data_IF_805363533602
#
_entry.id   IF_805363533602
#
_cell.length_a   1.000
_cell.length_b   1.000
_cell.length_c   1.000
_cell.angle_alpha   90.00
_cell.angle_beta   90.00
_cell.angle_gamma   90.00
#
_symmetry.space_group_name_H-M   'P 1'
#
loop_
_entity.id
_entity.type
_entity.pdbx_description
1 polymer ?
#
# COMPACT_ATOMS: atom_id res chain seq x y z
N UNK A 1 -16.99 -2.48 -19.09
CA UNK A 1 -18.75 -2.03 -19.30
C UNK A 1 -18.53 -1.39 -17.60
N UNK A 2 -18.76 -0.12 -17.80
CA UNK A 2 -19.06 0.62 -15.93
C UNK A 2 -19.96 -0.37 -15.34
N UNK A 3 -19.91 -0.95 -14.43
CA UNK A 3 -20.74 -1.43 -13.75
C UNK A 3 -21.79 -0.57 -12.82
N UNK A 4 -23.15 -0.52 -12.34
CA UNK A 4 -23.92 -0.11 -11.90
C UNK A 4 -24.23 -0.17 -10.71
N UNK A 5 -23.77 0.41 -9.59
CA UNK A 5 -23.58 0.81 -7.94
C UNK A 5 -24.85 1.63 -7.92
N UNK A 6 -25.84 1.32 -6.77
CA UNK A 6 -26.58 2.58 -5.96
C UNK A 6 -25.61 3.21 -5.07
N UNK A 7 -25.75 4.31 -5.08
CA UNK A 7 -24.87 5.19 -3.72
C UNK A 7 -25.93 5.79 -2.92
N UNK A 8 -25.82 5.78 -1.52
CA UNK A 8 -26.63 6.72 -0.66
C UNK A 8 -25.99 8.32 -0.30
N UNK A 9 -26.11 9.34 -0.50
CA UNK A 9 -25.27 10.19 0.49
C UNK A 9 -25.30 10.40 1.87
N UNK A 10 -23.90 10.55 2.54
CA UNK A 10 -23.31 10.98 3.42
C UNK A 10 -24.05 11.87 4.38
N UNK A 11 -24.97 12.12 5.47
CA UNK A 11 -25.13 12.78 6.26
C UNK A 11 -23.95 12.87 7.62
N UNK A 12 -23.84 12.36 8.24
CA UNK A 12 -22.78 11.66 9.12
C UNK A 12 -21.41 11.52 8.91
N UNK A 13 -20.42 12.29 9.65
CA UNK A 13 -19.37 12.61 9.25
C UNK A 13 -18.33 11.96 10.49
N UNK A 14 -17.03 11.66 10.52
CA UNK A 14 -16.55 10.96 11.30
C UNK A 14 -16.11 9.93 11.61
N UNK A 15 -14.86 9.31 12.51
CA UNK A 15 -14.68 7.82 12.67
C UNK A 15 -16.33 6.88 13.44
N UNK A 16 -16.50 7.52 14.41
CA UNK A 16 -18.02 6.87 14.68
C UNK A 16 -18.92 6.40 13.63
N UNK A 17 -18.93 7.33 12.75
CA UNK A 17 -20.26 7.02 11.34
C UNK A 17 -19.61 6.44 10.63
N UNK A 18 -18.10 6.29 10.21
CA UNK A 18 -17.78 5.21 9.12
C UNK A 18 -17.77 4.14 9.73
N UNK A 19 -17.31 3.63 10.99
CA UNK A 19 -17.62 2.78 11.83
C UNK A 19 -18.80 1.98 11.95
N UNK A 20 -19.81 2.48 12.33
CA UNK A 20 -21.02 2.25 11.94
C UNK A 20 -21.73 1.57 10.62
N UNK A 21 -21.54 2.25 9.40
CA UNK A 21 -21.34 2.10 7.83
C UNK A 21 -20.42 1.09 8.03
N UNK A 22 -19.48 0.64 8.04
CA UNK A 22 -18.88 -1.10 7.99
C UNK A 22 -19.49 -1.59 8.64
N UNK A 23 -19.93 -1.66 9.69
CA UNK A 23 -21.40 -3.03 10.86
C UNK A 23 -22.03 -2.69 9.89
N UNK A 24 -22.28 -2.40 8.81
CA UNK A 24 -23.52 -2.45 8.49
C UNK A 24 -23.30 -3.39 6.94
N UNK A 25 -22.74 -3.56 6.61
CA UNK A 25 -21.67 -3.67 5.54
C UNK A 25 -21.65 -3.41 4.22
N UNK A 26 -21.77 -1.74 4.77
CA UNK A 26 -21.67 -0.97 4.05
C UNK A 26 -20.21 0.05 3.60
N UNK A 27 -19.79 0.52 2.48
CA UNK A 27 -18.44 1.27 2.45
C UNK A 27 -18.67 2.31 2.56
N UNK A 28 -17.96 3.70 3.59
CA UNK A 28 -17.81 4.71 3.21
C UNK A 28 -16.96 5.17 1.76
N UNK A 29 -17.71 6.14 0.86
CA UNK A 29 -16.44 6.33 -0.25
C UNK A 29 -16.37 8.03 -0.14
N UNK A 30 -16.14 8.67 -1.47
CA UNK A 30 -15.90 9.85 -1.71
C UNK A 30 -15.72 10.42 -3.28
N UNK A 31 -16.66 11.11 -3.95
CA UNK A 31 -16.06 11.04 -5.14
C UNK A 31 -16.02 12.60 -5.53
N UNK A 32 -14.66 12.84 -6.29
CA UNK A 32 -14.74 14.26 -6.02
C UNK A 32 -14.07 14.69 -7.64
N UNK A 33 -14.05 15.52 -8.01
CA UNK A 33 -13.36 16.25 -9.49
C UNK A 33 -14.37 17.28 -10.54
N UNK A 34 -13.85 17.63 -10.91
CA UNK A 34 -14.50 19.06 -12.30
C UNK A 34 -14.62 20.25 -11.89
N UNK A 35 -13.96 20.30 -9.95
CA UNK A 35 -13.86 21.35 -8.89
C UNK A 35 -14.96 21.79 -8.49
N UNK A 36 -16.00 20.57 -8.59
CA UNK A 36 -17.59 20.02 -7.81
C UNK A 36 -16.99 20.10 -6.25
N UNK A 37 -17.80 20.00 -5.60
CA UNK A 37 -17.23 20.06 -3.38
C UNK A 37 -17.51 18.41 -4.04
N UNK A 38 -16.48 18.21 -2.88
CA UNK A 38 -16.60 16.76 -2.85
C UNK A 38 -18.13 15.87 -2.44
N UNK A 39 -18.53 14.68 -2.76
CA UNK A 39 -19.30 14.06 -2.31
C UNK A 39 -18.87 12.71 -1.36
N UNK A 40 -19.95 12.83 -0.14
CA UNK A 40 -19.31 11.39 0.40
C UNK A 40 -20.60 10.77 0.71
N UNK A 41 -20.38 9.47 -0.16
CA UNK A 41 -21.49 8.31 -0.16
C UNK A 41 -20.80 7.61 0.68
N UNK A 42 -22.02 6.60 0.27
CA UNK A 42 -22.10 5.00 0.75
C UNK A 42 -22.80 3.97 0.24
N UNK A 43 -21.97 3.18 -0.07
CA UNK A 43 -22.23 1.74 -0.95
C UNK A 43 -22.19 0.54 -0.33
N UNK A 44 -23.19 -0.13 -0.64
CA UNK A 44 -23.02 -1.78 -0.50
C UNK A 44 -22.23 -2.31 -0.92
N UNK A 45 -21.74 -3.11 0.27
CA UNK A 45 -19.87 -3.54 0.35
C UNK A 45 -20.29 -5.04 -0.44
N UNK A 46 -21.14 -5.82 -0.60
CA UNK A 46 -20.70 -6.85 -1.52
C UNK A 46 -20.75 -6.38 -3.00
N UNK A 47 -21.80 -5.92 -3.77
CA UNK A 47 -21.74 -5.51 -5.07
C UNK A 47 -20.62 -4.54 -5.37
N UNK A 48 -20.25 -3.61 -4.68
CA UNK A 48 -18.81 -2.77 -4.39
C UNK A 48 -17.72 -3.66 -4.52
N UNK A 49 -17.69 -4.44 -3.87
CA UNK A 49 -16.57 -5.77 -3.79
C UNK A 49 -16.42 -6.64 -5.46
N UNK A 50 -17.73 -7.07 -5.89
CA UNK A 50 -17.55 -7.33 -6.71
C UNK A 50 -17.28 -7.07 -8.12
N UNK A 51 -17.83 -5.70 -7.84
CA UNK A 51 -17.63 -4.54 -9.05
C UNK A 51 -15.99 -4.23 -9.22
N UNK A 52 -15.26 -3.56 -7.94
CA UNK A 52 -13.89 -3.90 -7.98
C UNK A 52 -13.15 -5.12 -8.34
N UNK A 53 -13.59 -6.30 -8.07
CA UNK A 53 -12.57 -7.96 -8.53
C UNK A 53 -12.77 -8.05 -9.83
N UNK A 54 -14.20 -7.00 -10.73
CA UNK A 54 -14.34 -7.20 -12.18
C UNK A 54 -13.34 -6.79 -12.85
N UNK A 55 -12.99 -5.27 -11.97
CA UNK A 55 -12.94 -4.22 -12.82
C UNK A 55 -10.85 -3.73 -12.46
N UNK A 56 -10.78 -4.26 -11.51
CA UNK A 56 -9.56 -3.98 -11.03
C UNK A 56 -8.96 -3.22 -10.35
N UNK A 57 -8.00 -2.03 -10.29
CA UNK A 57 -7.74 -1.31 -9.19
C UNK A 57 -8.65 0.20 -10.14
N UNK A 58 -8.65 0.11 -11.01
CA UNK A 58 -8.78 1.42 -11.60
C UNK A 58 -9.92 1.27 -12.68
N UNK A 59 -11.29 0.45 -11.53
CA UNK A 59 -12.36 0.45 -11.98
C UNK A 59 -13.40 1.48 -12.51
N UNK A 60 -14.32 1.39 -13.37
CA UNK A 60 -14.79 2.65 -13.66
C UNK A 60 -16.31 2.02 -13.44
N UNK A 61 -17.00 2.52 -13.01
CA UNK A 61 -18.62 2.57 -11.80
C UNK A 61 -19.18 4.04 -12.62
N UNK A 62 -20.95 3.09 -12.52
CA UNK A 62 -21.91 4.23 -12.91
C UNK A 62 -22.39 4.10 -11.26
N UNK A 63 -22.03 5.02 -10.50
CA UNK A 63 -22.75 4.96 -9.63
C UNK A 63 -24.28 5.90 -9.40
N UNK A 64 -24.62 5.54 -8.85
CA UNK A 64 -26.52 5.61 -8.78
C UNK A 64 -26.63 6.92 -7.54
N UNK A 65 -26.69 8.13 -7.76
CA UNK A 65 -26.64 9.18 -6.70
C UNK A 65 -28.04 9.48 -6.83
N UNK A 66 -29.02 9.25 -5.73
CA UNK A 66 -30.21 9.82 -5.76
C UNK A 66 -30.94 10.02 -6.97
N UNK A 67 -30.80 8.44 -7.89
CA UNK A 67 -31.30 8.64 -9.02
C UNK A 67 -30.30 9.20 -10.05
N UNK A 68 -29.26 9.96 -9.82
CA UNK A 68 -28.27 10.83 -10.84
C UNK A 68 -27.48 9.70 -10.57
N UNK A 69 -27.15 9.24 -12.33
CA UNK A 69 -25.98 7.96 -12.79
C UNK A 69 -25.12 9.25 -12.87
N UNK A 70 -23.70 8.82 -12.26
CA UNK A 70 -22.73 9.77 -12.54
C UNK A 70 -21.07 8.55 -12.64
N UNK A 71 -20.95 8.69 -13.66
CA UNK A 71 -19.39 7.91 -13.81
C UNK A 71 -18.29 7.97 -13.00
N UNK A 72 -17.80 7.25 -12.24
CA UNK A 72 -16.68 7.41 -10.92
C UNK A 72 -15.60 6.18 -11.84
N UNK A 73 -14.13 6.65 -11.36
CA UNK A 73 -13.02 6.05 -11.40
C UNK A 73 -12.63 5.86 -10.21
N UNK A 74 -12.63 4.20 -9.91
CA UNK A 74 -11.69 3.98 -8.48
C UNK A 74 -10.41 4.42 -8.85
N UNK A 75 -9.76 5.43 -7.71
CA UNK A 75 -8.73 5.86 -7.87
C UNK A 75 -7.90 5.05 -6.63
N UNK A 76 -8.40 5.23 -5.16
CA UNK A 76 -7.69 4.74 -4.20
C UNK A 76 -8.61 3.57 -3.26
N UNK A 77 -8.08 2.55 -3.04
CA UNK A 77 -9.36 1.45 -2.35
C UNK A 77 -8.47 0.68 -1.07
N UNK A 78 -8.43 1.37 -0.22
CA UNK A 78 -8.44 0.72 1.24
C UNK A 78 -8.77 -0.31 1.56
N UNK A 79 -8.16 -0.90 2.06
CA UNK A 79 -8.16 -2.46 2.39
C UNK A 79 -7.65 -2.87 3.62
N UNK A 80 -8.59 -3.59 4.84
CA UNK A 80 -7.76 -3.84 5.96
C UNK A 80 -7.27 -5.34 5.36
N UNK A 81 -5.99 -5.92 5.43
CA UNK A 81 -5.11 -6.83 4.99
C UNK A 81 -5.86 -7.94 5.97
N UNK A 82 -5.74 -7.63 7.34
CA UNK A 82 -6.38 -8.72 8.43
C UNK A 82 -7.82 -9.39 7.86
N UNK A 83 -8.58 -8.32 7.85
CA UNK A 83 -9.83 -8.56 8.03
C UNK A 83 -10.79 -8.76 6.28
N UNK A 84 -9.32 -8.56 5.32
CA UNK A 84 -9.92 -8.86 3.74
C UNK A 84 -11.29 -7.67 3.97
N UNK A 85 -11.32 -6.64 4.20
CA UNK A 85 -13.15 -6.26 3.62
C UNK A 85 -12.43 -4.45 3.33
N UNK A 86 -13.03 -4.29 2.43
CA UNK A 86 -12.46 -2.70 1.74
C UNK A 86 -13.41 -1.43 2.71
N UNK A 87 -11.91 -0.55 3.56
CA UNK A 87 -12.34 0.54 4.49
C UNK A 87 -12.89 1.66 4.10
N UNK A 88 -12.27 2.02 2.83
CA UNK A 88 -12.27 3.41 2.24
C UNK A 88 -12.37 3.22 0.54
N UNK A 89 -13.14 3.95 -0.02
CA UNK A 89 -12.95 4.12 -1.92
C UNK A 89 -13.16 5.52 -2.16
N UNK A 90 -11.86 5.92 -2.73
CA UNK A 90 -12.03 7.19 -3.39
C UNK A 90 -12.24 7.14 -4.70
N UNK A 91 -12.92 7.98 -5.82
CA UNK A 91 -13.30 8.14 -6.68
C UNK A 91 -13.33 9.22 -7.35
N UNK A 92 -12.60 9.36 -8.67
CA UNK A 92 -12.37 10.85 -9.26
C UNK A 92 -13.98 10.60 -10.28
N UNK A 93 -14.98 11.51 -10.42
CA UNK A 93 -15.85 11.81 -10.83
C UNK A 93 -15.41 11.88 -13.03
N UNK A 94 -16.36 11.01 -13.76
CA UNK A 94 -15.30 11.49 -14.95
C UNK A 94 -16.72 11.35 -15.99
N UNK A 95 -15.84 11.99 -17.48
CA UNK A 95 -17.18 11.86 -18.66
C UNK A 95 -16.65 11.06 -19.63
N UNK A 96 -17.58 10.08 -20.61
CA UNK A 96 -17.44 9.49 -21.25
C UNK A 96 -16.20 10.83 -22.06
N UNK A 97 -15.21 9.88 -23.04
CA UNK A 97 -14.35 10.80 -23.28
C UNK A 97 -12.89 11.30 -22.94
N UNK A 98 -13.19 11.81 -21.43
CA UNK A 98 -12.09 12.16 -20.75
C UNK A 98 -10.56 11.52 -20.87
N UNK A 99 -9.89 11.82 -20.95
CA UNK A 99 -8.55 11.81 -20.77
C UNK A 99 -7.89 11.69 -18.93
N UNK A 100 -7.80 10.53 -18.07
CA UNK A 100 -7.20 10.49 -16.78
C UNK A 100 -5.82 9.98 -16.76
N UNK A 101 -5.53 10.73 -15.73
CA UNK A 101 -4.43 10.09 -14.90
C UNK A 101 -4.44 9.05 -14.38
N UNK A 102 -4.42 8.22 -14.28
CA UNK A 102 -4.16 6.23 -13.57
C UNK A 102 -2.61 5.49 -12.83
N UNK A 103 -2.94 5.56 -11.88
CA UNK A 103 -1.76 4.51 -11.64
C UNK A 103 -2.22 2.74 -11.88
N UNK A 104 -1.12 2.45 -13.32
CA UNK A 104 -1.78 1.19 -14.03
C UNK A 104 -0.68 -0.59 -12.66
N UNK A 105 -1.01 -1.06 -12.55
CA UNK A 105 -0.22 -2.23 -12.07
C UNK A 105 0.78 -3.12 -13.38
N UNK A 106 1.86 -3.34 -13.10
CA UNK A 106 2.49 -4.09 -13.80
C UNK A 106 2.64 -5.25 -13.55
N UNK A 107 2.48 -6.20 -14.32
CA UNK A 107 2.44 -7.48 -14.38
C UNK A 107 3.82 -8.32 -15.13
N UNK A 108 4.48 -9.29 -14.52
CA UNK A 108 5.99 -9.31 -15.01
C UNK A 108 5.44 -10.69 -15.40
N UNK A 109 5.03 -11.24 -16.90
CA UNK A 109 5.53 -12.79 -17.17
C UNK A 109 6.71 -13.45 -17.85
N UNK A 110 6.45 -14.53 -17.78
CA UNK A 110 7.55 -15.49 -18.30
C UNK A 110 8.54 -15.99 -17.12
N UNK A 111 9.60 -16.62 -17.56
CA UNK A 111 10.50 -17.09 -16.27
C UNK A 111 12.17 -16.89 -16.78
N UNK A 112 12.36 -15.85 -16.36
CA UNK A 112 13.98 -15.56 -16.39
C UNK A 112 14.76 -16.42 -16.11
N UNK A 113 16.35 -16.42 -16.67
CA UNK A 113 17.23 -17.87 -17.02
C UNK A 113 17.26 -18.17 -15.11
N UNK A 114 17.76 -19.26 -15.31
CA UNK A 114 17.77 -20.49 -13.95
C UNK A 114 19.01 -19.42 -13.40
N UNK A 115 18.95 -19.25 -12.03
CA UNK A 115 19.83 -18.06 -11.06
C UNK A 115 19.61 -16.88 -11.24
N UNK A 116 18.46 -16.49 -11.68
CA UNK A 116 18.28 -15.47 -11.73
C UNK A 116 16.78 -15.13 -10.84
N UNK A 117 16.69 -13.50 -10.06
CA UNK A 117 16.01 -12.80 -9.58
C UNK A 117 15.34 -11.64 -9.93
N UNK A 118 14.10 -11.72 -10.30
CA UNK A 118 13.27 -10.51 -10.61
C UNK A 118 12.95 -9.60 -9.82
N UNK A 119 13.60 -8.11 -9.66
CA UNK A 119 12.91 -7.56 -8.48
C UNK A 119 12.33 -6.38 -9.59
N UNK A 120 10.75 -6.08 -8.70
CA UNK A 120 10.12 -5.01 -9.36
C UNK A 120 10.15 -4.01 -8.73
N UNK A 121 11.11 -3.35 -8.97
CA UNK A 121 11.68 -1.52 -8.63
C UNK A 121 9.94 -0.57 -8.67
N UNK A 122 9.08 -0.68 -9.69
CA UNK A 122 7.66 0.08 -9.47
C UNK A 122 6.78 -0.73 -9.89
N UNK A 123 5.97 -0.97 -9.03
CA UNK A 123 5.25 -2.17 -9.74
C UNK A 123 3.75 -1.23 -9.96
N UNK A 124 3.26 -0.09 -9.77
CA UNK A 124 2.71 0.76 -10.59
C UNK A 124 3.00 1.99 -11.44
N UNK A 125 2.32 2.18 -12.60
CA UNK A 125 3.41 3.10 -13.94
C UNK A 125 2.38 4.14 -14.15
N UNK A 126 1.95 4.87 -14.08
CA UNK A 126 1.39 6.56 -14.06
C UNK A 126 1.13 6.55 -15.48
N UNK A 127 -0.05 6.47 -15.95
CA UNK A 127 -0.26 6.58 -17.58
C UNK A 127 -1.52 7.79 -17.55
N UNK A 128 -1.64 8.33 -19.26
CA UNK A 128 -2.72 8.97 -19.42
C UNK A 128 -3.86 8.05 -19.82
N UNK A 129 -4.93 8.19 -19.69
CA UNK A 129 -5.23 7.09 -20.46
C UNK A 129 -7.00 7.83 -20.79
N UNK A 130 -7.96 7.03 -21.78
CA UNK A 130 -9.51 7.34 -21.89
C UNK A 130 -9.99 6.63 -20.82
N UNK A 131 -11.14 6.81 -19.99
CA UNK A 131 -11.68 6.63 -18.36
C UNK A 131 -12.36 5.59 -19.18
N UNK A 132 -12.83 5.32 -20.47
CA UNK A 132 -13.75 4.23 -20.78
C UNK A 132 -12.47 2.82 -21.20
N UNK A 133 -11.42 3.69 -21.97
CA UNK A 133 -9.99 2.38 -22.27
C UNK A 133 -9.22 2.44 -21.44
N UNK A 134 -9.21 2.49 -19.73
CA UNK A 134 -7.94 1.53 -18.96
C UNK A 134 -7.45 0.36 -18.89
N UNK A 135 -6.60 0.42 -19.40
CA UNK A 135 -5.76 -1.11 -19.24
C UNK A 135 -5.94 -1.24 -17.69
N UNK A 136 -6.43 -2.77 -17.49
CA UNK A 136 -6.05 -3.23 -15.68
C UNK A 136 -4.92 -3.36 -15.53
N UNK A 137 -3.96 -4.01 -16.56
CA UNK A 137 -2.56 -4.17 -16.25
C UNK A 137 -1.55 -3.91 -17.34
N UNK A 138 -0.38 -3.92 -17.40
CA UNK A 138 0.43 -3.51 -18.46
C UNK A 138 1.40 -4.97 -18.17
N UNK A 139 1.86 -5.74 -19.43
CA UNK A 139 2.73 -7.02 -19.32
C UNK A 139 3.81 -6.18 -19.78
N UNK A 140 4.76 -6.97 -18.81
CA UNK A 140 6.14 -6.80 -19.22
C UNK A 140 6.75 -8.26 -19.08
N UNK A 141 7.10 -8.72 -20.19
CA UNK A 141 8.12 -9.89 -20.72
C UNK A 141 9.32 -9.98 -20.20
N UNK A 142 10.03 -11.20 -19.45
CA UNK A 142 11.21 -11.13 -18.82
C UNK A 142 11.50 -12.74 -19.17
N UNK A 143 10.75 -13.35 -20.22
CA UNK A 143 11.30 -14.37 -20.75
C UNK A 143 12.69 -14.36 -21.10
N UNK A 144 13.12 -15.34 -20.86
CA UNK A 144 14.90 -15.57 -21.39
C UNK A 144 15.72 -14.58 -20.54
N UNK A 145 15.50 -13.46 -19.62
CA UNK A 145 15.92 -12.19 -19.51
C UNK A 145 17.52 -12.64 -18.61
N UNK A 146 18.05 -12.05 -18.95
CA UNK A 146 20.19 -12.79 -18.25
C UNK A 146 20.15 -11.67 -16.77
N UNK A 147 20.70 -12.03 -16.36
CA UNK A 147 21.46 -11.05 -14.76
C UNK A 147 21.55 -9.75 -15.52
N UNK A 148 21.50 -8.47 -14.87
CA UNK A 148 21.50 -7.55 -15.41
C UNK A 148 20.93 -6.78 -16.38
N UNK A 149 19.29 -7.67 -16.60
CA UNK A 149 19.02 -6.82 -17.77
C UNK A 149 18.15 -5.95 -16.62
N UNK A 150 17.64 -4.66 -17.57
CA UNK A 150 17.11 -3.82 -16.64
C UNK A 150 15.80 -3.07 -17.87
N UNK A 151 14.47 -3.20 -17.40
CA UNK A 151 13.47 -2.63 -18.07
C UNK A 151 12.61 -1.52 -18.12
N UNK A 152 12.77 -0.48 -18.62
CA UNK A 152 12.37 0.80 -18.46
C UNK A 152 11.03 0.89 -19.03
N UNK A 153 10.59 2.58 -18.41
CA UNK A 153 9.19 2.48 -18.37
C UNK A 153 9.39 2.41 -20.12
N UNK A 154 10.25 3.39 -20.64
CA UNK A 154 9.86 2.98 -22.54
C UNK A 154 9.81 1.96 -22.90
N UNK A 155 10.22 0.98 -22.36
CA UNK A 155 9.98 -0.44 -23.29
C UNK A 155 8.84 -1.08 -22.47
N UNK A 156 7.68 -0.58 -22.09
CA UNK A 156 6.57 -1.01 -21.57
C UNK A 156 5.54 -0.98 -23.27
N UNK A 157 5.00 -1.84 -22.93
CA UNK A 157 4.05 -2.55 -24.55
C UNK A 157 2.47 -1.73 -23.93
N UNK A 158 2.55 -0.81 -24.09
CA UNK A 158 1.03 0.40 -24.06
C UNK A 158 0.19 0.00 -25.19
N UNK A 159 -1.26 -0.43 -24.45
CA UNK A 159 -2.16 0.02 -25.51
C UNK A 159 -2.70 1.09 -26.70
N UNK A 160 -3.11 0.95 -27.36
CA UNK A 160 -3.48 2.38 -28.12
C UNK A 160 -4.37 3.24 -26.81
N UNK A 161 -3.87 4.48 -27.37
CA UNK A 161 -4.33 5.62 -26.54
C UNK A 161 -4.01 6.13 -25.42
N UNK A 162 -2.92 4.94 -24.54
CA UNK A 162 -2.28 5.52 -23.62
C UNK A 162 -1.03 6.44 -23.94
N UNK A 163 -0.98 6.58 -23.43
CA UNK A 163 0.24 7.85 -22.92
C UNK A 163 1.34 7.98 -21.76
N UNK A 164 2.46 7.24 -21.59
CA UNK A 164 3.11 7.32 -21.15
C UNK A 164 3.00 8.93 -19.88
N UNK A 165 2.87 9.10 -18.59
CA UNK A 165 3.20 10.05 -17.97
C UNK A 165 4.87 10.42 -16.87
N UNK A 166 5.36 8.93 -16.58
CA UNK A 166 6.68 8.84 -15.83
C UNK A 166 7.39 8.92 -16.85
N UNK A 167 8.92 9.39 -16.40
CA UNK A 167 10.07 9.63 -17.33
C UNK A 167 9.98 8.03 -17.70
N UNK A 168 10.45 8.19 -19.35
CA UNK A 168 10.83 6.89 -20.04
C UNK A 168 12.03 6.26 -19.25
N UNK A 169 12.70 6.97 -18.87
CA UNK A 169 13.81 6.15 -18.40
C UNK A 169 14.19 5.53 -16.61
N UNK A 170 12.63 5.68 -16.31
CA UNK A 170 12.01 4.77 -14.88
C UNK A 170 12.07 3.48 -15.25
N UNK A 171 13.23 3.13 -14.29
CA UNK A 171 13.43 1.44 -14.14
C UNK A 171 11.96 0.34 -13.41
N UNK A 172 11.79 -0.26 -14.30
CA UNK A 172 10.65 -0.42 -13.63
C UNK A 172 10.95 -2.18 -13.36
N UNK A 173 11.96 -2.96 -13.86
CA UNK A 173 12.04 -4.05 -13.66
C UNK A 173 13.47 -4.38 -13.84
N UNK A 174 13.96 -5.04 -12.41
CA UNK A 174 15.67 -5.66 -12.66
C UNK A 174 16.11 -6.82 -12.51
N UNK A 175 16.29 -7.89 -13.24
CA UNK A 175 16.81 -8.76 -13.09
C UNK A 175 18.38 -8.67 -12.47
N UNK A 176 18.10 -9.16 -11.41
CA UNK A 176 19.47 -9.41 -10.56
C UNK A 176 19.38 -10.89 -9.91
N UNK A 177 21.15 -11.40 -10.03
CA UNK A 177 21.48 -12.33 -9.21
C UNK A 177 20.83 -12.96 -8.96
N UNK A 178 20.22 -14.35 -8.18
CA UNK A 178 19.96 -14.90 -7.32
C UNK A 178 20.72 -15.37 -6.44
N UNK A 179 20.97 -15.01 -4.94
CA UNK A 179 22.01 -15.34 -4.06
C UNK A 179 21.61 -16.99 -3.92
N UNK A 180 22.56 -18.00 -4.23
CA UNK A 180 22.33 -19.02 -3.90
C UNK A 180 22.50 -19.59 -2.25
N UNK A 181 21.66 -20.10 -1.66
CA UNK A 181 21.15 -20.67 0.13
C UNK A 181 23.01 -20.78 0.46
N UNK A 182 23.84 -21.49 -0.24
CA UNK A 182 25.35 -21.58 -0.23
C UNK A 182 26.15 -20.05 0.54
N UNK A 183 25.90 -18.86 -0.46
CA UNK A 183 26.61 -17.74 -0.67
C UNK A 183 25.74 -17.03 0.26
N UNK A 184 24.38 -17.50 0.82
CA UNK A 184 23.74 -16.39 2.41
C UNK A 184 24.42 -17.24 3.34
N UNK A 185 24.04 -18.50 3.52
CA UNK A 185 25.25 -19.55 4.96
C UNK A 185 26.74 -18.97 4.79
N UNK A 186 27.70 -18.82 3.59
CA UNK A 186 28.27 -18.21 3.61
C UNK A 186 28.86 -17.01 4.40
N UNK A 187 27.80 -15.59 3.82
CA UNK A 187 28.02 -14.34 4.15
C UNK A 187 27.43 -13.79 5.91
N UNK A 188 26.30 -15.11 6.16
CA UNK A 188 25.93 -15.38 7.28
C UNK A 188 26.85 -15.90 8.92
N UNK A 189 28.33 -17.00 7.67
CA UNK A 189 29.07 -17.05 9.02
C UNK A 189 30.13 -16.29 8.86
N UNK A 190 30.48 -15.31 8.06
CA UNK A 190 31.53 -13.95 7.89
C UNK A 190 31.03 -13.32 8.83
N UNK A 191 30.02 -13.13 8.75
CA UNK A 191 29.17 -11.51 10.26
C UNK A 191 29.28 -12.42 11.22
N UNK A 192 29.14 -13.70 11.48
CA UNK A 192 28.79 -14.30 13.20
C UNK A 192 30.37 -13.87 13.05
N UNK A 193 31.33 -14.55 12.58
CA UNK A 193 33.06 -14.73 12.93
C UNK A 193 33.33 -12.70 13.11
N UNK A 194 32.96 -11.67 12.61
CA UNK A 194 33.19 -10.66 12.33
C UNK A 194 32.77 -10.23 13.78
N UNK A 195 31.10 -10.46 13.95
CA UNK A 195 31.09 -10.31 15.52
C UNK A 195 31.67 -11.04 16.71
N UNK A 196 31.58 -12.26 16.70
CA UNK A 196 32.70 -12.99 17.53
C UNK A 196 34.07 -12.41 17.88
N UNK A 197 34.59 -12.00 16.79
CA UNK A 197 36.05 -11.08 16.59
C UNK A 197 36.11 -9.54 17.41
N UNK A 198 34.91 -9.25 17.34
CA UNK A 198 34.74 -7.64 17.98
C UNK A 198 34.76 -7.98 19.67
N UNK A 199 34.00 -8.95 20.02
CA UNK A 199 33.87 -9.45 21.36
C UNK A 199 35.35 -9.68 22.33
N UNK A 200 36.52 -10.15 21.69
CA UNK A 200 37.95 -10.15 22.86
C UNK A 200 38.80 -9.45 22.51
N UNK A 201 38.59 -7.67 22.54
CA UNK A 201 39.01 -6.80 22.46
C UNK A 201 38.75 -5.62 23.69
N UNK A 202 38.09 -5.97 24.40
CA UNK A 202 38.09 -5.43 25.83
C UNK A 202 37.31 -5.94 27.04
N UNK A 203 38.37 -6.72 27.20
CA UNK A 203 38.31 -7.24 28.67
C UNK A 203 40.14 -7.69 29.14
N UNK A 204 40.87 -6.33 29.13
CA UNK A 204 42.14 -6.86 29.34
C UNK A 204 42.28 -5.08 30.24
N UNK A 205 42.20 -4.37 31.08
CA UNK A 205 42.72 -3.41 31.76
C UNK A 205 42.11 -2.92 32.41
N UNK A 206 42.28 -3.25 33.63
CA UNK A 206 42.54 -2.33 34.96
C UNK A 206 42.37 -3.13 36.43
N UNK A 207 43.35 -3.67 37.02
CA UNK A 207 43.24 -4.33 38.14
C UNK A 207 43.24 -3.04 39.19
N UNK A 208 42.63 -3.56 40.39
CA UNK A 208 43.18 -2.55 42.07
C UNK A 208 43.12 -1.63 42.00
N UNK A 209 41.74 -1.30 43.60
CA UNK A 209 42.09 -0.33 44.76
C UNK A 209 41.34 -0.94 45.49
N UNK A 210 41.44 -1.11 46.69
CA UNK A 210 40.48 -0.95 47.94
C UNK A 210 39.81 -0.22 48.22
N UNK A 211 38.65 -0.08 48.59
CA UNK A 211 38.48 1.30 50.18
C UNK A 211 36.89 0.70 50.90
N UNK A 212 36.74 -0.22 51.75
CA UNK A 212 36.12 -0.29 52.70
C UNK A 212 35.08 1.27 53.12
N UNK A 213 34.12 0.92 53.80
CA UNK A 213 33.36 1.21 55.14
C UNK A 213 31.81 1.47 54.34
N UNK A 214 30.81 0.20 55.35
CA UNK A 214 29.90 0.83 55.95
C UNK A 214 29.08 1.90 56.10
N UNK A 215 27.75 1.48 56.36
CA UNK A 215 26.80 2.73 57.00
C UNK A 215 25.19 2.10 56.27
N UNK A 216 24.66 1.30 56.32
CA UNK A 216 23.18 1.12 57.43
C UNK A 216 22.15 2.36 57.25
N UNK A 217 21.10 2.26 57.18
CA UNK A 217 20.42 3.15 57.33
C UNK A 217 18.93 2.35 56.43
N UNK A 218 17.68 1.75 57.33
CA UNK A 218 16.56 1.89 57.32
C UNK A 218 15.83 3.23 57.56
N UNK A 219 14.66 2.65 56.75
CA UNK A 219 12.89 3.01 57.41
C UNK A 219 11.90 3.29 56.19
N UNK A 220 11.33 2.87 55.60
CA UNK A 220 10.06 2.67 56.48
C UNK A 220 9.03 3.91 55.64
N UNK A 221 7.74 3.89 55.71
CA UNK A 221 7.08 4.70 55.63
C UNK A 221 6.06 4.71 54.21
N UNK A 222 4.75 3.91 54.23
CA UNK A 222 3.46 4.08 54.42
C UNK A 222 2.64 5.30 54.01
N UNK A 223 1.54 5.37 54.18
CA UNK A 223 0.43 6.20 53.84
C UNK A 223 -0.20 6.65 52.35
N UNK A 224 -0.81 5.62 52.05
CA UNK A 224 -2.25 6.22 51.78
C UNK A 224 -3.18 6.75 52.56
N UNK A 225 -4.78 7.73 52.59
CA UNK A 225 -5.34 8.09 51.55
C UNK A 225 -5.80 9.08 51.97
N UNK A 226 -6.59 9.88 51.26
CA UNK A 226 -8.14 10.72 51.82
C UNK A 226 -8.75 11.19 50.30
N UNK A 227 -9.64 11.19 49.61
CA UNK A 227 -11.25 11.52 49.98
C UNK A 227 -11.34 12.73 50.15
N UNK A 228 -12.36 13.18 49.18
CA UNK A 228 -13.10 14.75 49.36
C UNK A 228 -13.59 15.29 48.27
N UNK A 229 -14.70 15.25 47.78
CA UNK A 229 -16.22 15.32 48.15
C UNK A 229 -16.30 17.04 47.90
N UNK A 230 -17.87 17.01 47.23
CA UNK A 230 -18.34 18.08 47.01
C UNK A 230 -18.29 19.33 45.85
N UNK A 231 -19.09 19.10 44.42
CA UNK A 231 -20.58 19.80 44.45
C UNK A 231 -20.58 21.31 44.35
N UNK A 232 -20.76 21.94 42.99
CA UNK A 232 -21.97 22.48 42.52
C UNK A 232 -22.36 22.54 41.20
#
# INVERSE_FOLDING_TARGET
MAEKITAEMRTEFGKGAARRIRRENKIPAVVYGHGNDPMHLTLPGHSTMMALKHGGANALLELDIEGRPQLALAREIQVDPLRRVLEHIDFVAVRKGEKVTVDVPVHVIGDAVSETLVVTENSTVQVEAEATNIPEYIEVSVEGAEVGTQIHASDLQLPEGTTLLVDPETLVVNVTQAQSAEALEAELSEAEAEADAGITHEAADEGTAEGDTAGSGSAEGDAAPAQGDSAE
#
